data_IF_082364573549
#
_entry.id   IF_082364573549
#
_cell.length_a   1.000
_cell.length_b   1.000
_cell.length_c   1.000
_cell.angle_alpha   90.00
_cell.angle_beta   90.00
_cell.angle_gamma   90.00
#
_symmetry.space_group_name_H-M   'P 1'
#
loop_
_entity.id
_entity.type
_entity.pdbx_description
1 polymer ?
#
# COMPACT_ATOMS: atom_id res chain seq x y z
N UNK A 1 -21.25 5.84 19.34
CA UNK A 1 -21.21 7.09 19.17
C UNK A 1 -20.14 7.93 20.12
N UNK A 2 -18.95 8.09 19.53
CA UNK A 2 -18.23 8.94 20.59
C UNK A 2 -18.64 10.76 20.08
N UNK A 3 -18.42 11.53 21.35
CA UNK A 3 -18.28 12.87 20.85
C UNK A 3 -17.06 13.38 21.26
N UNK A 4 -16.22 13.93 19.94
CA UNK A 4 -14.65 14.64 20.26
C UNK A 4 -14.93 16.04 20.53
N UNK A 5 -14.67 16.79 21.53
CA UNK A 5 -14.57 18.51 21.66
C UNK A 5 -13.25 18.90 21.88
N UNK A 6 -12.74 19.51 20.90
CA UNK A 6 -11.64 20.17 20.43
C UNK A 6 -11.39 21.88 20.95
N UNK A 7 -10.66 21.99 22.15
CA UNK A 7 -10.71 23.19 22.63
C UNK A 7 -9.14 24.11 21.74
N UNK A 8 -9.54 25.26 22.38
CA UNK A 8 -8.41 26.12 21.85
C UNK A 8 -6.86 26.19 22.46
N UNK A 9 -6.79 25.74 24.04
CA UNK A 9 -5.99 24.94 24.69
C UNK A 9 -6.84 24.35 26.10
N UNK A 10 -5.40 23.42 26.31
CA UNK A 10 -5.48 22.67 27.94
C UNK A 10 -6.27 23.28 29.13
N UNK A 11 -6.33 24.56 29.08
CA UNK A 11 -6.66 24.81 30.26
C UNK A 11 -8.38 25.11 29.81
N UNK A 12 -8.57 25.53 28.60
CA UNK A 12 -10.08 25.39 28.36
C UNK A 12 -10.81 24.33 28.38
N UNK A 13 -9.93 23.28 27.65
CA UNK A 13 -10.36 21.38 27.95
C UNK A 13 -10.85 21.21 29.44
N UNK A 14 -9.74 21.21 30.24
CA UNK A 14 -10.09 21.07 31.41
C UNK A 14 -11.08 21.55 32.68
N UNK A 15 -11.49 23.55 32.39
CA UNK A 15 -12.74 24.01 32.43
C UNK A 15 -13.51 22.91 32.58
N UNK A 16 -13.96 22.77 30.83
CA UNK A 16 -14.96 22.19 30.57
C UNK A 16 -15.24 20.99 30.85
N UNK A 17 -14.37 19.39 31.12
CA UNK A 17 -14.58 18.62 31.50
C UNK A 17 -15.03 18.45 32.85
N UNK A 18 -14.34 19.60 33.87
CA UNK A 18 -14.54 19.36 35.07
C UNK A 18 -16.14 19.56 35.51
N UNK A 19 -16.73 20.32 34.31
CA UNK A 19 -17.99 21.16 34.77
C UNK A 19 -19.17 19.67 33.43
N UNK A 20 -18.91 19.33 33.15
CA UNK A 20 -20.08 18.04 32.17
C UNK A 20 -19.36 16.62 32.40
N UNK A 21 -20.53 16.44 33.03
CA UNK A 21 -20.59 14.67 33.24
C UNK A 21 -20.26 13.83 32.32
N UNK A 22 -19.13 13.16 32.24
CA UNK A 22 -19.20 12.34 30.93
C UNK A 22 -17.78 12.66 29.73
N UNK A 23 -17.27 13.02 30.00
CA UNK A 23 -15.79 14.26 29.47
C UNK A 23 -14.93 13.55 30.15
N UNK A 24 -14.26 12.58 29.22
CA UNK A 24 -13.05 12.28 29.74
C UNK A 24 -11.25 12.94 28.83
N UNK A 25 -10.40 13.62 29.36
CA UNK A 25 -9.31 14.27 28.47
C UNK A 25 -8.60 13.38 27.83
N UNK A 26 -8.03 13.55 26.49
CA UNK A 26 -7.48 12.71 25.56
C UNK A 26 -5.88 12.91 26.25
N UNK A 27 -5.43 11.44 26.65
CA UNK A 27 -3.85 11.13 27.13
C UNK A 27 -2.97 12.09 26.11
N UNK A 28 -3.26 11.85 24.91
CA UNK A 28 -2.66 12.13 24.13
C UNK A 28 -2.26 14.03 23.66
N UNK A 29 -3.74 14.28 23.62
CA UNK A 29 -4.09 15.88 23.06
C UNK A 29 -4.52 16.05 24.21
N UNK A 30 -4.12 17.15 25.05
CA UNK A 30 -5.05 17.91 26.33
C UNK A 30 -5.75 18.64 26.46
N UNK A 31 -5.69 19.72 25.18
CA UNK A 31 -6.74 20.34 24.62
C UNK A 31 -7.89 19.46 24.03
N UNK A 32 -8.03 18.14 23.94
CA UNK A 32 -9.20 17.35 23.21
C UNK A 32 -9.85 16.23 24.72
N UNK A 33 -11.22 16.68 24.63
CA UNK A 33 -12.02 15.81 25.38
C UNK A 33 -12.95 15.00 24.44
N UNK A 34 -13.37 13.82 25.04
CA UNK A 34 -14.09 12.72 24.59
C UNK A 34 -15.51 12.04 25.28
N UNK A 35 -16.73 12.14 24.92
CA UNK A 35 -17.58 11.44 25.60
C UNK A 35 -18.27 10.42 24.79
N UNK A 36 -18.76 9.06 25.52
CA UNK A 36 -19.67 8.24 24.73
C UNK A 36 -21.25 8.57 24.58
N UNK A 37 -21.54 9.71 25.97
CA UNK A 37 -22.52 10.06 25.64
C UNK A 37 -21.91 11.37 26.70
N UNK A 38 -22.92 12.42 25.62
CA UNK A 38 -22.92 14.01 26.54
C UNK A 38 -24.13 14.30 26.20
N UNK A 39 -25.12 15.26 27.42
CA UNK A 39 -26.24 16.02 27.63
C UNK A 39 -25.52 17.38 26.85
N UNK A 40 -25.97 17.28 24.94
CA UNK A 40 -25.58 18.53 24.73
C UNK A 40 -26.04 19.62 25.13
N UNK A 41 -26.98 20.00 25.94
CA UNK A 41 -27.38 21.12 26.75
C UNK A 41 -26.86 21.67 27.69
N UNK A 42 -26.31 20.44 28.52
CA UNK A 42 -25.18 20.48 29.60
C UNK A 42 -23.50 21.31 29.14
N UNK A 43 -23.40 20.85 28.02
CA UNK A 43 -21.89 21.26 27.14
C UNK A 43 -22.25 22.70 26.82
N UNK A 44 -23.51 22.97 25.97
CA UNK A 44 -23.69 24.39 25.76
C UNK A 44 -23.82 24.93 26.02
N UNK A 45 -24.63 24.78 27.69
CA UNK A 45 -24.30 25.55 29.17
C UNK A 45 -23.23 25.58 29.50
N UNK A 46 -22.25 25.16 29.66
CA UNK A 46 -21.20 25.12 30.05
C UNK A 46 -19.62 26.25 29.32
N UNK A 47 -20.21 25.59 27.62
CA UNK A 47 -19.18 26.41 26.96
C UNK A 47 -19.70 27.94 27.12
N UNK A 48 -21.08 28.27 27.42
CA UNK A 48 -21.33 29.46 27.10
C UNK A 48 -20.86 30.05 28.43
N UNK A 49 -21.11 29.21 29.85
CA UNK A 49 -20.80 29.85 31.12
C UNK A 49 -19.55 30.31 31.35
N UNK A 50 -18.61 29.71 30.48
CA UNK A 50 -16.95 29.10 30.48
C UNK A 50 -16.38 30.78 29.83
N UNK A 51 -17.21 31.23 28.72
CA UNK A 51 -17.43 31.84 27.79
C UNK A 51 -15.94 30.95 26.87
N UNK A 52 -15.75 29.80 26.79
CA UNK A 52 -15.15 28.97 26.21
C UNK A 52 -15.64 28.59 24.53
N UNK A 53 -14.73 28.40 23.64
CA UNK A 53 -15.37 28.09 22.27
C UNK A 53 -14.73 26.60 21.76
N UNK A 54 -15.09 25.74 21.32
CA UNK A 54 -14.85 24.39 21.20
C UNK A 54 -15.40 23.99 19.57
N UNK A 55 -14.14 23.37 18.70
CA UNK A 55 -15.13 22.55 17.87
C UNK A 55 -15.72 21.23 18.28
N UNK A 56 -16.45 21.00 18.22
CA UNK A 56 -17.75 19.84 18.55
C UNK A 56 -18.24 18.61 17.78
N UNK A 57 -17.43 17.61 17.54
CA UNK A 57 -17.59 16.28 16.27
C UNK A 57 -17.97 15.71 16.67
N UNK A 58 -18.70 14.70 16.11
CA UNK A 58 -19.03 13.01 16.63
C UNK A 58 -17.69 12.74 15.83
N UNK A 59 -17.50 11.54 16.99
CA UNK A 59 -16.57 10.64 16.64
C UNK A 59 -16.18 10.03 15.27
N UNK A 60 -17.12 9.88 14.66
CA UNK A 60 -17.33 9.52 12.98
C UNK A 60 -16.96 10.79 12.54
N UNK A 61 -17.45 12.20 12.15
CA UNK A 61 -16.43 13.26 11.52
C UNK A 61 -15.26 13.39 11.75
N UNK A 62 -14.75 13.41 12.93
CA UNK A 62 -13.37 13.41 12.99
C UNK A 62 -12.37 12.47 12.10
N UNK A 63 -13.08 10.99 12.40
CA UNK A 63 -12.18 9.80 11.74
C UNK A 63 -12.51 10.29 10.39
N UNK A 64 -13.77 10.51 9.74
CA UNK A 64 -14.02 10.38 8.12
C UNK A 64 -12.99 11.24 7.94
N UNK A 65 -12.65 12.51 8.59
CA UNK A 65 -11.86 13.57 7.77
C UNK A 65 -10.44 13.07 8.06
N UNK A 66 -10.32 12.19 8.92
CA UNK A 66 -8.96 11.90 8.71
C UNK A 66 -8.58 10.88 8.04
N UNK A 67 -9.36 9.86 7.89
CA UNK A 67 -9.20 8.73 6.73
C UNK A 67 -9.17 9.85 5.54
N UNK A 68 -10.12 10.86 5.42
CA UNK A 68 -10.07 11.46 3.35
C UNK A 68 -8.46 12.16 3.40
N UNK A 69 -8.07 12.26 4.33
CA UNK A 69 -6.83 13.04 4.37
C UNK A 69 -5.99 12.24 3.93
N UNK A 70 -5.99 10.79 4.56
CA UNK A 70 -4.80 9.75 4.42
C UNK A 70 -5.16 9.08 3.06
N UNK A 71 -6.27 9.11 2.92
CA UNK A 71 -6.59 8.24 1.29
C UNK A 71 -6.76 9.59 0.71
N UNK A 72 -6.55 10.37 0.52
CA UNK A 72 -6.24 11.97 -0.69
C UNK A 72 -4.73 11.53 -1.31
N UNK A 73 -3.65 10.69 -0.23
CA UNK A 73 -2.75 10.67 -0.94
C UNK A 73 -2.17 9.15 -1.80
N UNK A 74 -3.87 8.69 -1.99
CA UNK A 74 -3.70 7.06 -2.43
C UNK A 74 -3.93 7.46 -4.26
N UNK A 75 -3.41 7.60 -5.12
CA UNK A 75 -3.29 7.84 -6.39
C UNK A 75 -3.93 6.67 -7.08
N UNK A 76 -4.58 6.70 -8.35
CA UNK A 76 -5.96 5.76 -8.50
C UNK A 76 -4.21 4.81 -9.48
N UNK A 77 -4.88 3.22 -9.28
CA UNK A 77 -4.09 2.33 -9.93
C UNK A 77 -2.51 1.94 -9.36
N UNK A 78 -2.17 3.18 -8.72
CA UNK A 78 -0.91 2.75 -7.68
C UNK A 78 -0.95 2.06 -6.91
N UNK A 79 0.51 1.54 -6.41
CA UNK A 79 0.44 0.48 -5.22
C UNK A 79 -0.24 1.10 -4.13
N UNK A 80 -1.05 0.71 -3.45
CA UNK A 80 -1.73 0.82 -2.13
C UNK A 80 -1.96 0.01 -1.25
N UNK A 81 -2.46 -0.07 0.09
CA UNK A 81 -2.65 -0.98 1.10
C UNK A 81 -4.12 -0.95 1.93
N UNK A 82 -4.96 -1.44 2.13
CA UNK A 82 -6.36 -1.31 2.81
C UNK A 82 -5.22 -1.83 4.83
N UNK A 83 -5.16 -1.21 5.23
CA UNK A 83 -5.26 -1.43 6.83
C UNK A 83 -6.22 -1.18 7.46
N UNK A 84 -6.43 -2.12 8.53
CA UNK A 84 -7.15 -2.21 9.07
C UNK A 84 -7.65 -2.60 11.08
N UNK A 85 -7.92 -1.65 11.67
CA UNK A 85 -7.80 -2.12 13.44
C UNK A 85 -8.36 -3.16 13.57
N UNK A 86 -7.17 -4.50 14.23
CA UNK A 86 -8.32 -5.77 14.82
C UNK A 86 -8.56 -5.88 15.63
N UNK A 87 -8.74 -4.52 16.74
CA UNK A 87 -9.58 -4.09 17.91
C UNK A 87 -11.22 -4.22 17.26
N UNK A 88 -11.17 -2.81 16.52
CA UNK A 88 -11.79 -2.96 15.73
C UNK A 88 -13.10 -3.80 14.71
N UNK A 89 -12.31 -4.07 14.12
CA UNK A 89 -12.57 -5.71 13.39
C UNK A 89 -13.40 -6.76 14.71
N UNK A 90 -12.64 -6.84 15.73
CA UNK A 90 -13.29 -8.36 16.46
C UNK A 90 -14.36 -7.46 16.98
N UNK A 91 -14.62 -6.24 17.26
CA UNK A 91 -15.64 -5.50 17.37
C UNK A 91 -17.02 -5.71 16.48
N UNK A 92 -16.94 -5.85 15.56
CA UNK A 92 -18.15 -5.72 13.89
C UNK A 92 -18.17 -4.42 13.51
N UNK A 93 -17.14 -3.69 14.00
CA UNK A 93 -16.59 -1.94 13.47
C UNK A 93 -15.72 -1.88 12.58
N UNK A 94 -16.15 -1.45 11.35
CA UNK A 94 -15.57 -0.95 10.21
C UNK A 94 -14.23 0.21 10.18
N UNK A 95 -12.73 0.16 10.56
CA UNK A 95 -11.92 0.93 11.24
C UNK A 95 -10.78 0.60 10.69
N UNK A 96 -10.43 1.40 9.35
CA UNK A 96 -8.90 1.19 8.18
C UNK A 96 -8.89 2.33 7.14
N UNK A 97 -8.16 2.20 6.65
CA UNK A 97 -7.46 3.50 5.88
C UNK A 97 -7.24 3.06 4.50
N UNK A 98 -7.28 3.30 3.07
CA UNK A 98 -6.06 3.03 2.29
C UNK A 98 -4.97 4.18 2.63
N UNK A 99 -3.69 3.47 2.56
CA UNK A 99 -2.67 3.80 2.38
C UNK A 99 -1.49 3.72 1.37
N UNK A 100 -1.27 5.10 0.90
CA UNK A 100 -0.36 4.68 -0.08
C UNK A 100 0.95 3.84 0.37
N UNK A 101 0.99 3.08 -1.22
CA UNK A 101 2.68 1.87 -0.57
C UNK A 101 3.88 2.73 -1.18
N UNK A 102 3.51 3.83 -2.08
CA UNK A 102 4.67 4.49 -2.67
C UNK A 102 5.29 5.52 -1.80
N UNK A 103 5.21 5.25 -0.58
CA UNK A 103 6.29 6.39 0.45
C UNK A 103 7.34 5.41 1.31
N UNK A 104 7.78 5.85 2.30
CA UNK A 104 8.68 5.24 3.28
C UNK A 104 7.74 4.31 4.75
N UNK A 105 8.60 3.34 4.87
CA UNK A 105 8.24 2.62 5.84
C UNK A 105 7.44 3.10 6.99
N UNK A 106 8.52 4.25 7.55
CA UNK A 106 7.90 4.97 8.84
C UNK A 106 6.94 5.90 8.41
N UNK A 107 6.61 6.16 7.03
CA UNK A 107 5.30 7.12 7.09
C UNK A 107 4.13 6.27 6.65
N UNK A 108 4.65 5.23 5.96
CA UNK A 108 3.14 4.09 6.41
C UNK A 108 2.86 3.98 7.92
N UNK A 109 3.77 3.36 8.76
CA UNK A 109 3.54 3.37 9.84
C UNK A 109 2.68 4.72 10.39
N UNK A 110 2.99 5.76 10.71
CA UNK A 110 3.14 7.01 11.34
C UNK A 110 1.13 6.68 10.69
N UNK A 111 0.99 6.86 9.57
CA UNK A 111 -0.60 6.78 9.39
C UNK A 111 -1.23 5.68 9.75
N UNK A 112 -0.65 4.45 9.97
CA UNK A 112 -1.10 3.56 10.57
C UNK A 112 -1.78 3.64 11.77
N UNK A 113 -0.09 3.96 12.82
CA UNK A 113 -0.61 4.25 14.31
C UNK A 113 -1.67 5.85 14.40
N UNK A 114 -1.80 6.83 13.35
CA UNK A 114 -2.62 7.47 13.45
C UNK A 114 -4.08 6.95 13.07
N UNK A 115 -4.81 6.59 12.23
CA UNK A 115 -5.62 5.25 12.07
C UNK A 115 -5.83 4.40 13.48
N UNK A 116 -5.41 4.33 14.44
CA UNK A 116 -5.44 3.27 15.11
C UNK A 116 -5.41 4.38 16.82
N UNK A 117 -5.06 5.34 16.53
CA UNK A 117 -5.28 6.02 17.64
C UNK A 117 -6.75 7.00 17.45
N UNK A 118 -7.31 6.79 16.43
CA UNK A 118 -9.07 6.95 15.98
C UNK A 118 -9.93 6.06 16.24
N UNK A 119 -9.55 4.80 16.45
CA UNK A 119 -9.92 3.74 16.73
C UNK A 119 -11.17 3.71 18.46
N UNK A 120 -12.30 3.52 18.20
CA UNK A 120 -13.27 3.56 19.88
C UNK A 120 -12.78 2.09 20.57
N UNK A 121 -12.26 1.51 20.41
CA UNK A 121 -11.95 0.24 20.72
C UNK A 121 -10.81 0.75 21.84
N UNK A 122 -10.72 -0.08 23.47
CA UNK A 122 -10.02 0.18 23.86
C UNK A 122 -8.47 -0.96 23.55
N UNK A 123 -7.45 0.04 23.35
CA UNK A 123 -6.21 -0.51 22.97
C UNK A 123 -6.06 -1.05 21.84
N UNK A 124 -6.42 -0.68 20.97
CA UNK A 124 -5.92 -0.17 19.15
C UNK A 124 -5.01 -0.51 19.10
N UNK A 125 -3.77 -1.10 19.10
CA UNK A 125 -2.65 -1.23 18.75
C UNK A 125 -2.37 -2.15 17.81
N UNK A 126 -3.12 -3.19 17.40
CA UNK A 126 -3.06 -4.28 16.60
C UNK A 126 -3.45 -3.71 15.24
N UNK A 127 -3.12 -4.04 13.76
CA UNK A 127 -3.07 -4.13 12.57
C UNK A 127 -2.79 -5.12 11.89
N UNK A 128 -3.78 -5.02 10.66
CA UNK A 128 -3.76 -5.98 9.31
C UNK A 128 -3.79 -5.31 8.16
N UNK A 129 -3.31 -6.03 7.18
CA UNK A 129 -3.58 -5.31 5.81
C UNK A 129 -4.68 -6.46 5.22
N UNK A 130 -5.68 -5.86 5.03
CA UNK A 130 -7.05 -6.64 4.50
C UNK A 130 -7.12 -6.80 3.24
N UNK A 131 -6.50 -5.81 2.50
CA UNK A 131 -6.61 -5.60 0.90
C UNK A 131 -5.67 -4.80 0.10
N UNK A 132 -5.18 -5.15 -1.20
CA UNK A 132 -4.45 -3.93 -1.56
C UNK A 132 -4.61 -3.96 -3.11
N UNK A 133 -4.09 -2.66 -3.98
CA UNK A 133 -4.29 -2.93 -5.10
C UNK A 133 -3.23 -2.28 -5.89
N UNK A 134 -2.88 -2.31 -7.25
CA UNK A 134 -1.71 -1.20 -7.86
C UNK A 134 -0.71 -2.18 -8.00
N UNK A 135 -0.10 -3.14 -7.29
CA UNK A 135 1.13 -4.08 -7.36
C UNK A 135 0.81 -5.06 -8.24
N UNK A 136 0.75 -5.10 -9.37
CA UNK A 136 0.72 -5.71 -10.57
C UNK A 136 1.05 -6.97 -10.38
N UNK A 137 0.09 -7.83 -9.85
CA UNK A 137 0.04 -9.13 -9.45
C UNK A 137 0.37 -9.70 -8.29
N UNK A 138 1.92 -8.82 -8.10
CA UNK A 138 2.43 -9.27 -6.54
C UNK A 138 1.33 -9.67 -5.34
N UNK A 139 1.61 -10.59 -4.93
CA UNK A 139 0.40 -11.05 -3.70
C UNK A 139 1.38 -10.32 -1.98
N UNK A 140 0.29 -9.60 -1.74
CA UNK A 140 0.71 -8.80 0.19
C UNK A 140 -0.17 -9.76 0.90
N UNK A 141 0.64 -10.26 1.45
CA UNK A 141 0.37 -10.85 3.17
C UNK A 141 -0.46 -10.44 3.91
N UNK A 142 -1.34 -10.52 5.16
CA UNK A 142 -1.66 -9.66 5.97
C UNK A 142 -1.01 -9.15 6.93
N UNK A 143 0.47 -9.71 7.35
CA UNK A 143 1.12 -9.60 8.13
C UNK A 143 2.63 -8.85 7.40
N UNK A 144 2.75 -8.91 5.76
CA UNK A 144 3.54 -8.51 5.07
C UNK A 144 4.58 -7.04 6.26
N UNK A 145 6.07 -6.53 6.27
CA UNK A 145 6.45 -5.76 7.02
C UNK A 145 6.11 -4.52 5.84
N UNK A 146 5.74 -3.17 6.66
CA UNK A 146 6.18 -2.06 5.54
C UNK A 146 7.48 -1.92 4.78
N UNK A 147 8.56 -1.95 4.92
CA UNK A 147 9.31 -2.84 4.42
C UNK A 147 9.68 -3.08 2.96
N UNK A 148 9.00 -4.39 3.44
CA UNK A 148 8.51 -5.18 2.48
C UNK A 148 7.75 -4.62 1.08
N UNK A 149 6.37 -4.04 1.75
CA UNK A 149 5.62 -3.48 1.26
C UNK A 149 5.71 -2.71 0.38
N UNK A 150 6.83 -1.39 0.38
CA UNK A 150 6.88 -0.31 0.55
C UNK A 150 8.07 -0.54 -0.88
N UNK A 151 9.17 -1.53 -0.61
CA UNK A 151 9.97 -1.87 -1.78
C UNK A 151 8.93 -2.82 -2.50
N UNK A 152 8.37 -3.16 -2.66
CA UNK A 152 7.73 -3.90 -3.64
C UNK A 152 6.77 -3.21 -4.08
N UNK A 153 6.26 -2.28 -4.14
CA UNK A 153 5.58 -0.91 -4.52
C UNK A 153 6.48 -0.23 -5.53
N UNK A 154 7.89 0.22 -4.98
CA UNK A 154 8.43 1.27 -5.83
C UNK A 154 8.99 0.19 -6.90
N UNK A 155 9.30 -1.16 -6.87
CA UNK A 155 10.13 -1.83 -7.86
C UNK A 155 8.52 -2.26 -8.97
N UNK A 156 7.24 -2.75 -8.34
CA UNK A 156 6.31 -2.53 -9.32
C UNK A 156 5.67 -1.52 -9.83
N UNK A 157 6.11 -0.16 -9.04
CA UNK A 157 6.19 0.94 -10.32
C UNK A 157 6.87 1.05 -11.07
N UNK A 158 8.29 0.87 -10.88
CA UNK A 158 9.39 1.03 -11.86
C UNK A 158 9.21 0.27 -12.81
N UNK A 159 9.09 -1.09 -12.62
CA UNK A 159 9.35 -2.36 -13.50
C UNK A 159 8.18 -3.05 -13.96
N UNK A 160 7.12 -2.91 -13.27
CA UNK A 160 5.63 -3.33 -13.99
C UNK A 160 5.62 -4.43 -13.45
N UNK A 161 5.31 -5.18 -15.19
CA UNK A 161 4.48 -7.13 -14.71
C UNK A 161 5.56 -7.56 -14.83
N UNK A 162 6.50 -7.24 -15.62
CA UNK A 162 7.95 -7.81 -15.37
C UNK A 162 8.50 -8.05 -13.83
N UNK A 163 8.04 -7.23 -13.34
CA UNK A 163 9.38 -7.75 -12.03
C UNK A 163 8.09 -8.29 -11.14
N UNK A 164 6.69 -7.85 -11.06
CA UNK A 164 5.57 -8.91 -10.77
C UNK A 164 6.31 -10.54 -10.98
N UNK A 165 6.35 -10.68 -12.10
CA UNK A 165 6.51 -12.11 -12.94
C UNK A 165 7.70 -12.74 -12.29
N UNK A 166 8.69 -12.18 -11.79
CA UNK A 166 9.68 -12.85 -11.36
C UNK A 166 9.80 -12.96 -9.90
N UNK A 167 9.33 -11.75 -9.05
CA UNK A 167 8.59 -11.76 -7.86
C UNK A 167 7.96 -13.14 -7.19
N UNK A 168 6.97 -13.19 -8.09
CA UNK A 168 6.19 -14.61 -7.75
C UNK A 168 6.79 -15.36 -8.35
N UNK A 169 7.64 -16.25 -8.89
CA UNK A 169 8.10 -17.23 -9.30
C UNK A 169 9.77 -17.08 -7.97
N UNK A 170 10.24 -16.53 -7.69
CA UNK A 170 11.51 -16.38 -6.96
C UNK A 170 12.00 -15.55 -5.84
N UNK A 171 11.17 -14.53 -5.93
CA UNK A 171 11.64 -12.78 -5.34
C UNK A 171 11.71 -13.09 -3.76
N UNK A 172 12.38 -12.54 -2.83
CA UNK A 172 12.10 -12.46 -1.61
C UNK A 172 13.20 -11.11 -1.04
N UNK A 173 12.49 -10.34 -0.18
CA UNK A 173 13.37 -9.47 0.34
C UNK A 173 15.12 -9.14 0.11
N UNK A 174 15.34 -10.34 0.58
CA UNK A 174 16.90 -10.55 0.08
C UNK A 174 17.40 -10.61 -1.17
N UNK A 175 16.65 -10.74 -2.19
CA UNK A 175 16.77 -11.27 -3.83
C UNK A 175 16.66 -10.38 -4.67
N UNK A 176 15.56 -9.50 -3.76
CA UNK A 176 14.55 -8.62 -5.06
C UNK A 176 15.36 -7.39 -5.65
N UNK A 177 16.62 -6.89 -5.08
CA UNK A 177 18.21 -5.92 -6.28
C UNK A 177 18.48 -7.02 -7.27
N UNK A 178 18.60 -8.67 -7.26
CA UNK A 178 18.97 -9.41 -8.31
C UNK A 178 17.99 -9.14 -9.60
N UNK A 179 16.41 -8.79 -9.48
CA UNK A 179 15.87 -8.11 -10.72
C UNK A 179 16.31 -7.78 -11.70
N UNK A 180 17.33 -6.79 -11.29
CA UNK A 180 17.62 -5.94 -12.64
C UNK A 180 18.87 -6.60 -13.67
N UNK A 181 19.49 -7.75 -12.67
CA UNK A 181 20.61 -8.82 -13.38
C UNK A 181 19.41 -9.61 -13.69
N UNK A 182 18.98 -10.26 -13.29
CA UNK A 182 17.94 -11.62 -14.15
C UNK A 182 17.56 -10.90 -15.05
N UNK A 183 16.68 -9.44 -15.37
CA UNK A 183 15.63 -9.32 -16.03
C UNK A 183 16.27 -8.91 -17.85
N UNK A 184 16.30 -9.65 -19.06
CA UNK A 184 16.56 -9.79 -20.05
C UNK A 184 15.89 -9.10 -20.98
N UNK A 185 14.95 -9.03 -21.06
CA UNK A 185 14.02 -7.74 -21.68
C UNK A 185 12.53 -8.09 -21.55
N UNK A 186 11.73 -7.63 -22.74
CA UNK A 186 10.76 -7.79 -23.06
C UNK A 186 10.49 -7.88 -24.57
N UNK A 187 9.83 -8.65 -25.00
CA UNK A 187 9.78 -9.22 -26.22
C UNK A 187 8.50 -9.59 -26.89
N UNK A 188 7.95 -9.44 -28.44
CA UNK A 188 6.86 -9.82 -28.74
C UNK A 188 6.56 -11.61 -28.60
N UNK A 189 7.49 -12.07 -28.78
CA UNK A 189 7.62 -13.78 -28.75
C UNK A 189 8.98 -14.10 -27.57
N UNK A 190 8.96 -15.44 -28.25
CA UNK A 190 9.75 -15.69 -27.60
C UNK A 190 11.13 -16.19 -29.01
N UNK A 191 10.71 -16.16 -30.24
CA UNK A 191 11.75 -16.08 -31.12
C UNK A 191 12.57 -14.92 -31.26
N UNK A 192 11.41 -13.94 -30.76
CA UNK A 192 11.92 -12.48 -30.96
C UNK A 192 13.54 -12.54 -30.17
N UNK A 193 13.09 -12.95 -28.89
CA UNK A 193 14.43 -12.94 -28.12
C UNK A 193 15.47 -13.76 -28.42
N UNK A 194 15.63 -14.76 -29.14
CA UNK A 194 16.67 -15.29 -29.95
C UNK A 194 17.58 -14.63 -30.87
N UNK A 195 16.29 -14.17 -32.28
CA UNK A 195 17.01 -13.14 -33.04
C UNK A 195 17.72 -12.01 -32.23
N UNK A 196 17.25 -11.41 -31.37
CA UNK A 196 17.96 -10.13 -30.75
C UNK A 196 19.55 -10.80 -30.21
N UNK A 197 19.77 -11.64 -29.83
CA UNK A 197 20.95 -12.60 -29.71
C UNK A 197 21.58 -13.19 -30.92
N UNK A 198 21.35 -13.31 -32.07
CA UNK A 198 22.04 -13.43 -33.33
C UNK A 198 23.01 -12.79 -33.69
N UNK A 199 24.29 -12.84 -34.24
CA UNK A 199 25.02 -11.40 -34.80
C UNK A 199 24.31 -11.13 -36.10
N UNK A 200 24.27 -9.94 -35.95
CA UNK A 200 23.57 -9.23 -37.28
C UNK A 200 24.41 -9.47 -38.25
N UNK A 201 25.45 -10.12 -38.46
CA UNK A 201 25.63 -10.72 -39.69
C UNK A 201 25.09 -12.12 -40.27
N UNK A 202 24.70 -12.69 -39.12
CA UNK A 202 23.78 -13.92 -39.11
C UNK A 202 21.91 -13.68 -39.86
N UNK A 203 21.89 -12.35 -38.76
CA UNK A 203 20.35 -11.71 -39.63
C UNK A 203 19.72 -11.56 -40.76
N UNK A 204 21.20 -11.14 -41.02
CA UNK A 204 21.53 -10.44 -42.95
C UNK A 204 21.76 -11.27 -44.25
N UNK A 205 21.88 -12.32 -43.47
CA UNK A 205 22.10 -13.19 -44.63
C UNK A 205 21.00 -13.40 -45.59
N UNK A 206 21.27 -13.68 -46.92
CA UNK A 206 20.17 -14.78 -47.51
C UNK A 206 21.07 -15.86 -48.16
N UNK A 207 20.15 -16.76 -48.23
CA UNK A 207 20.67 -18.16 -48.89
C UNK A 207 19.44 -18.41 -49.85
N UNK A 208 19.81 -18.10 -51.71
CA UNK A 208 18.84 -18.09 -52.70
C UNK A 208 17.72 -17.38 -52.31
N UNK A 209 17.63 -16.31 -51.84
CA UNK A 209 16.43 -15.15 -51.50
C UNK A 209 15.70 -15.46 -50.08
N UNK A 210 16.03 -16.47 -49.01
CA UNK A 210 15.43 -16.86 -48.02
C UNK A 210 16.67 -16.75 -46.93
N UNK A 211 15.79 -15.58 -46.17
CA UNK A 211 16.60 -15.24 -44.76
C UNK A 211 17.57 -16.53 -44.26
N UNK A 212 18.69 -16.45 -43.82
CA UNK A 212 18.88 -17.42 -42.37
C UNK A 212 18.46 -17.82 -41.59
N UNK A 213 17.63 -17.10 -41.10
CA UNK A 213 16.73 -16.99 -39.42
C UNK A 213 15.68 -17.74 -40.11
N UNK A 214 15.57 -18.03 -41.53
CA UNK A 214 14.13 -19.07 -41.61
C UNK A 214 14.82 -20.52 -41.12
N UNK A 215 16.03 -20.84 -41.52
CA UNK A 215 16.44 -22.14 -41.71
C UNK A 215 16.94 -22.34 -40.35
N UNK A 216 16.84 -21.74 -38.82
CA UNK A 216 17.42 -22.16 -37.76
C UNK A 216 16.12 -22.51 -36.90
N UNK A 217 16.24 -23.93 -36.30
CA UNK A 217 15.35 -24.26 -35.67
C UNK A 217 14.89 -23.70 -34.15
N UNK A 218 14.28 -22.58 -34.36
CA UNK A 218 14.15 -21.64 -32.95
C UNK A 218 13.61 -22.46 -31.91
N UNK A 219 12.68 -23.22 -32.19
CA UNK A 219 11.97 -24.60 -31.08
C UNK A 219 13.45 -25.14 -30.10
N UNK A 220 13.99 -25.58 -30.70
CA UNK A 220 15.61 -26.27 -30.09
C UNK A 220 15.90 -25.66 -29.86
N UNK A 221 16.71 -24.41 -30.27
CA UNK A 221 17.62 -23.54 -29.52
C UNK A 221 16.73 -22.51 -28.02
N UNK A 222 16.01 -22.73 -28.62
CA UNK A 222 14.79 -21.87 -26.41
C UNK A 222 15.09 -22.74 -26.03
N UNK A 223 14.60 -24.29 -26.46
CA UNK A 223 14.65 -25.07 -25.11
C UNK A 223 16.24 -25.70 -24.41
N UNK A 224 17.05 -25.12 -25.37
CA UNK A 224 18.38 -25.74 -25.06
C UNK A 224 18.65 -24.33 -24.24
N UNK A 225 18.31 -23.07 -24.47
CA UNK A 225 18.75 -21.70 -23.55
C UNK A 225 18.06 -22.10 -22.06
N UNK A 226 16.15 -22.52 -22.28
CA UNK A 226 15.83 -23.27 -20.76
C UNK A 226 16.27 -23.80 -20.15
N UNK A 227 17.10 -25.02 -20.64
CA UNK A 227 17.84 -25.93 -19.85
C UNK A 227 19.02 -25.10 -19.29
N UNK A 228 20.23 -24.07 -19.90
CA UNK A 228 20.97 -23.40 -19.37
C UNK A 228 20.20 -21.93 -18.11
N UNK A 229 18.67 -21.96 -18.42
CA UNK A 229 18.41 -21.19 -17.09
C UNK A 229 18.16 -19.64 -17.41
N UNK A 230 17.45 -20.22 -18.78
CA UNK A 230 16.37 -18.83 -19.62
C UNK A 230 15.29 -19.20 -18.91
N UNK A 231 14.69 -18.32 -18.45
CA UNK A 231 12.91 -18.56 -18.42
C UNK A 231 12.14 -17.46 -19.16
N UNK A 232 11.31 -17.98 -20.02
CA UNK A 232 10.67 -17.29 -20.68
C UNK A 232 8.91 -17.21 -20.09
N UNK A 233 8.51 -15.69 -19.84
CA UNK A 233 6.75 -16.06 -19.24
C UNK A 233 5.89 -14.97 -20.11
N UNK A 234 5.20 -15.57 -21.00
CA UNK A 234 4.43 -14.70 -21.89
C UNK A 234 3.06 -14.31 -21.01
N UNK A 235 3.06 -13.10 -21.26
CA UNK A 235 1.36 -12.74 -21.07
C UNK A 235 0.47 -12.32 -22.34
N UNK A 236 -0.53 -11.15 -21.69
CA UNK A 236 -1.38 -10.58 -22.45
C UNK A 236 -1.09 -9.58 -23.49
N UNK A 237 0.71 -9.05 -22.32
CA UNK A 237 1.24 -7.64 -22.60
C UNK A 237 2.37 -7.96 -23.38
N UNK A 238 2.79 -8.92 -23.01
CA UNK A 238 4.52 -9.21 -23.72
C UNK A 238 4.70 -10.81 -23.64
N UNK A 239 6.05 -11.03 -24.18
CA UNK A 239 6.78 -11.77 -23.49
C UNK A 239 8.13 -11.36 -22.80
N UNK A 240 8.30 -11.83 -20.97
CA UNK A 240 9.45 -11.08 -20.39
C UNK A 240 10.18 -12.61 -20.69
N UNK A 241 11.77 -12.25 -20.25
CA UNK A 241 12.85 -13.16 -20.05
C UNK A 241 13.69 -12.94 -19.03
N UNK A 242 13.88 -13.74 -18.46
CA UNK A 242 14.73 -13.86 -17.49
C UNK A 242 15.69 -14.60 -17.40
N UNK A 243 17.01 -14.66 -16.92
CA UNK A 243 17.91 -15.78 -16.15
C UNK A 243 17.21 -16.45 -14.97
N UNK A 244 17.25 -17.57 -14.53
CA UNK A 244 16.92 -18.78 -13.26
C UNK A 244 17.99 -18.62 -12.57
#
# INVERSE_FOLDING_TARGET
>A
MYIVIKFKDDKDCKSIAEQVYGLSISIEERNIAIAQKIDERALELALSLSKVTAQVAKYETLWDEVRDRIEEKVEEGTPAIYVACLASYNSSVLHGAWISALQSPESILEQVQEMLSYSSEPVAEEWAIHEYQGFKGIVIEEYDSFELVSKLAEMAESFGEAFAIWWNDRGSLGTIDNFQDDFLGEYNDKEDYVLDLLPDELSKVEINGVATKDYLDMDAIIRDMEYNGLLIKRTSKGTFCFFA
#
